data_IF_943459106924
#
_entry.id   IF_943459106924
#
_cell.length_a   1.000
_cell.length_b   1.000
_cell.length_c   1.000
_cell.angle_alpha   90.00
_cell.angle_beta   90.00
_cell.angle_gamma   90.00
#
_symmetry.space_group_name_H-M   'P 1'
#
loop_
_entity.id
_entity.type
_entity.pdbx_description
1 polymer ?
#
# COMPACT_ATOMS: atom_id res chain seq x y z
N UNK A 1 -16.52 17.50 -6.35
CA UNK A 1 -15.28 17.77 -7.13
C UNK A 1 -14.86 18.62 -6.23
N UNK A 2 -13.87 18.60 -5.12
CA UNK A 2 -13.46 19.91 -4.83
C UNK A 2 -11.93 19.70 -4.64
N UNK A 3 -11.12 20.34 -5.56
CA UNK A 3 -9.34 20.19 -5.88
C UNK A 3 -9.20 21.28 -4.32
N UNK A 4 -8.70 20.03 -3.73
CA UNK A 4 -7.82 20.61 -2.08
C UNK A 4 -6.36 20.17 -2.98
N UNK A 5 -6.43 21.90 -3.23
CA UNK A 5 -4.51 21.98 -3.89
C UNK A 5 -3.66 22.19 -2.55
N UNK A 6 -2.96 20.99 -2.00
CA UNK A 6 -1.89 20.55 -1.17
C UNK A 6 -0.71 22.57 -1.04
N UNK A 7 -1.12 23.21 -1.33
CA UNK A 7 -0.77 24.27 -1.53
C UNK A 7 0.80 24.58 -0.20
N UNK A 8 0.70 23.88 0.53
CA UNK A 8 1.64 24.07 1.88
C UNK A 8 2.96 23.37 1.86
N UNK A 9 3.60 22.95 0.85
CA UNK A 9 4.52 21.64 0.60
C UNK A 9 5.22 22.28 -0.93
N UNK A 10 5.17 23.33 -1.37
CA UNK A 10 5.58 23.57 -2.54
C UNK A 10 7.25 24.75 -2.25
N UNK A 11 7.99 24.01 -1.82
CA UNK A 11 9.91 24.43 -1.87
C UNK A 11 9.63 25.20 -3.46
N UNK A 12 11.16 25.78 -3.42
CA UNK A 12 11.43 26.62 -4.17
C UNK A 12 11.37 25.47 -5.70
N UNK A 13 11.33 25.55 -7.14
CA UNK A 13 11.22 24.26 -7.94
C UNK A 13 12.85 23.69 -8.03
N UNK A 14 12.63 22.11 -8.01
CA UNK A 14 13.85 21.61 -8.35
C UNK A 14 14.23 21.10 -9.36
N UNK A 15 13.34 21.56 -10.85
CA UNK A 15 14.06 21.74 -11.71
C UNK A 15 15.05 21.99 -12.06
N UNK A 16 15.99 21.90 -13.37
CA UNK A 16 16.93 21.86 -13.58
C UNK A 16 17.80 21.19 -12.28
N UNK A 17 17.53 20.79 -11.00
CA UNK A 17 18.45 20.29 -10.45
C UNK A 17 19.92 19.08 -11.17
N UNK A 18 19.49 18.43 -12.46
CA UNK A 18 20.21 17.93 -12.95
C UNK A 18 20.86 17.99 -14.36
N UNK A 19 20.78 19.57 -14.53
CA UNK A 19 21.55 20.02 -15.80
C UNK A 19 23.08 19.66 -15.86
N UNK A 20 24.02 19.88 -14.43
CA UNK A 20 25.53 19.83 -13.94
C UNK A 20 25.68 18.67 -13.71
N UNK A 21 24.56 17.69 -13.51
CA UNK A 21 25.27 16.27 -13.32
C UNK A 21 25.46 15.34 -13.77
N UNK A 22 26.89 14.85 -14.19
CA UNK A 22 27.52 13.69 -14.67
C UNK A 22 26.99 12.32 -14.19
N UNK A 23 26.95 11.84 -15.07
CA UNK A 23 26.56 9.77 -14.45
C UNK A 23 28.39 9.78 -14.70
N UNK A 24 28.60 9.01 -13.36
CA UNK A 24 30.52 8.69 -13.13
C UNK A 24 30.85 7.31 -14.00
N UNK A 25 31.75 7.47 -14.39
CA UNK A 25 31.76 5.76 -15.33
C UNK A 25 31.89 4.64 -14.71
N UNK A 26 32.54 4.72 -13.05
CA UNK A 26 33.26 3.86 -12.29
C UNK A 26 32.00 3.17 -11.43
N UNK A 27 30.89 3.89 -11.30
CA UNK A 27 29.80 3.55 -10.25
C UNK A 27 28.75 2.49 -10.58
N UNK A 28 28.89 1.09 -10.46
CA UNK A 28 27.65 0.44 -10.92
C UNK A 28 26.29 0.97 -10.52
N UNK A 29 25.62 0.63 -11.42
CA UNK A 29 24.20 1.00 -11.04
C UNK A 29 23.23 -0.14 -12.20
N UNK A 30 21.76 0.11 -11.48
CA UNK A 30 21.03 -0.55 -12.42
C UNK A 30 19.58 0.29 -12.80
N UNK A 31 19.22 0.38 -14.21
CA UNK A 31 17.97 0.57 -14.73
C UNK A 31 16.76 0.44 -14.06
N UNK A 32 16.50 1.43 -13.71
CA UNK A 32 14.96 1.16 -12.99
C UNK A 32 13.96 0.16 -14.28
N UNK A 33 13.01 -0.93 -13.85
CA UNK A 33 12.58 -2.12 -14.80
C UNK A 33 11.16 -0.98 -15.16
N UNK A 34 10.48 -1.04 -16.22
CA UNK A 34 9.85 -0.50 -17.42
C UNK A 34 8.47 -0.85 -16.59
N UNK A 35 7.37 0.27 -16.69
CA UNK A 35 6.39 0.01 -16.58
C UNK A 35 5.36 -0.86 -16.84
N UNK A 36 4.59 -1.66 -16.09
CA UNK A 36 4.02 -2.78 -16.52
C UNK A 36 2.55 -2.61 -16.18
N UNK A 37 1.91 -1.86 -17.47
CA UNK A 37 0.58 -1.50 -17.58
C UNK A 37 -0.06 -2.39 -18.87
N UNK A 38 0.11 -3.26 -19.29
CA UNK A 38 -0.56 -4.20 -20.65
C UNK A 38 -1.66 -3.39 -20.57
N UNK A 39 -2.25 -2.28 -21.39
CA UNK A 39 -3.35 -1.78 -21.14
C UNK A 39 -5.14 -2.02 -21.59
N UNK A 40 -4.55 -3.53 -21.70
CA UNK A 40 -6.34 -4.44 -21.61
C UNK A 40 -6.01 -5.45 -20.28
N UNK A 41 -5.07 -5.40 -19.61
CA UNK A 41 -4.92 -6.05 -18.55
C UNK A 41 -5.32 -5.65 -16.93
N UNK A 42 -6.84 -4.78 -16.63
CA UNK A 42 -7.04 -4.70 -15.48
C UNK A 42 -7.83 -6.24 -14.51
N UNK A 43 -7.78 -6.83 -15.55
CA UNK A 43 -7.56 -8.61 -14.86
C UNK A 43 -7.16 -8.58 -13.80
N UNK A 44 -8.27 -9.17 -12.82
CA UNK A 44 -7.62 -9.52 -11.59
C UNK A 44 -6.93 -10.38 -11.35
N UNK A 45 -6.11 -10.52 -10.64
CA UNK A 45 -5.07 -11.40 -10.40
C UNK A 45 -5.57 -12.62 -10.13
N UNK A 46 -5.28 -13.78 -10.99
CA UNK A 46 -5.83 -14.90 -10.90
C UNK A 46 -5.69 -15.90 -9.73
N UNK A 47 -5.17 -15.49 -8.75
CA UNK A 47 -4.81 -15.79 -7.60
C UNK A 47 -5.28 -14.53 -6.36
N UNK A 48 -5.51 -13.98 -6.99
CA UNK A 48 -6.30 -12.85 -5.47
C UNK A 48 -8.00 -13.34 -5.22
N UNK A 49 -8.09 -14.31 -4.61
CA UNK A 49 -9.38 -15.00 -3.91
C UNK A 49 -10.29 -13.84 -3.40
N UNK A 50 -9.74 -12.54 -3.10
CA UNK A 50 -10.38 -11.71 -2.04
C UNK A 50 -10.78 -10.55 -2.92
N UNK A 51 -10.22 -10.32 -4.11
CA UNK A 51 -10.24 -9.73 -4.95
C UNK A 51 -11.44 -9.79 -5.96
N UNK A 52 -11.04 -11.17 -6.36
CA UNK A 52 -11.67 -12.22 -7.23
C UNK A 52 -13.02 -11.95 -6.46
N UNK A 53 -13.53 -12.71 -5.47
CA UNK A 53 -15.12 -12.81 -4.73
C UNK A 53 -15.48 -11.15 -4.22
N UNK A 54 -15.15 -10.02 -4.90
CA UNK A 54 -15.36 -8.99 -4.60
C UNK A 54 -15.94 -8.60 -5.26
N UNK A 55 -15.29 -8.42 -6.40
CA UNK A 55 -15.73 -8.59 -8.35
C UNK A 55 -16.45 -9.46 -8.48
N UNK A 56 -16.94 -10.25 -8.05
CA UNK A 56 -18.02 -10.93 -8.50
C UNK A 56 -19.40 -10.90 -7.91
N UNK A 57 -19.06 -10.21 -6.42
CA UNK A 57 -20.18 -9.67 -5.63
C UNK A 57 -21.13 -8.19 -7.01
N UNK A 58 -19.74 -7.21 -6.93
CA UNK A 58 -19.85 -6.02 -7.55
C UNK A 58 -21.17 -6.71 -8.73
N UNK A 59 -20.39 -7.17 -9.84
CA UNK A 59 -21.86 -8.03 -11.05
C UNK A 59 -22.42 -8.91 -10.83
N UNK A 60 -22.88 -9.12 -9.37
CA UNK A 60 -23.83 -9.86 -8.80
C UNK A 60 -25.02 -9.10 -8.54
N UNK A 61 -26.10 -9.04 -10.14
CA UNK A 61 -27.24 -8.04 -10.06
C UNK A 61 -28.21 -8.47 -8.72
N UNK A 62 -28.09 -9.94 -8.64
CA UNK A 62 -29.14 -10.42 -7.63
C UNK A 62 -28.72 -9.96 -5.99
N UNK A 63 -27.39 -9.99 -5.82
CA UNK A 63 -27.11 -9.93 -4.20
C UNK A 63 -28.08 -8.82 -3.22
N UNK A 64 -28.95 -9.28 -2.41
CA UNK A 64 -29.34 -9.17 -1.34
C UNK A 64 -28.50 -8.23 -0.24
N UNK A 65 -28.30 -6.94 -0.27
CA UNK A 65 -27.93 -5.91 0.30
C UNK A 65 -28.42 -5.59 1.78
N UNK A 66 -29.17 -5.78 1.94
CA UNK A 66 -30.37 -4.76 2.61
C UNK A 66 -29.56 -5.10 4.42
N UNK A 67 -29.40 -6.02 4.61
CA UNK A 67 -28.88 -6.94 6.28
C UNK A 67 -27.16 -7.19 6.29
N UNK A 68 -27.05 -6.95 5.53
CA UNK A 68 -25.37 -7.67 6.22
C UNK A 68 -24.76 -7.31 7.24
N UNK A 69 -24.17 -8.20 7.93
CA UNK A 69 -23.15 -8.52 9.24
C UNK A 69 -22.21 -7.15 9.12
N UNK A 70 -22.55 -5.99 10.03
CA UNK A 70 -21.46 -4.98 10.66
C UNK A 70 -21.00 -5.26 11.99
N UNK A 71 -20.38 -6.27 11.85
CA UNK A 71 -19.33 -6.96 12.29
C UNK A 71 -18.18 -7.91 12.34
N UNK A 72 -17.26 -8.01 12.50
CA UNK A 72 -16.42 -9.18 12.62
C UNK A 72 -15.85 -9.81 13.57
N UNK A 73 -16.83 -10.68 14.26
CA UNK A 73 -16.32 -11.13 16.01
C UNK A 73 -14.78 -12.14 15.56
N UNK A 74 -14.62 -12.33 14.54
CA UNK A 74 -13.21 -12.95 14.57
C UNK A 74 -11.76 -11.74 14.98
N UNK A 75 -11.81 -10.92 13.93
CA UNK A 75 -11.00 -9.68 14.37
C UNK A 75 -11.27 -8.97 15.89
N UNK A 76 -12.19 -9.01 16.33
CA UNK A 76 -12.34 -8.16 17.79
C UNK A 76 -11.56 -9.76 18.65
N UNK A 77 -11.93 -10.79 18.28
CA UNK A 77 -11.27 -11.85 19.47
C UNK A 77 -9.88 -11.82 18.88
N UNK A 78 -9.01 -11.61 17.80
CA UNK A 78 -7.80 -11.29 17.32
C UNK A 78 -7.40 -9.82 18.33
N UNK A 79 -8.10 -8.80 17.78
CA UNK A 79 -7.69 -7.79 18.63
C UNK A 79 -7.40 -7.83 19.90
N UNK A 80 -8.51 -8.60 20.94
CA UNK A 80 -7.93 -8.58 22.02
C UNK A 80 -7.15 -9.53 22.71
N UNK A 81 -7.16 -10.79 22.22
CA UNK A 81 -6.53 -11.86 22.95
C UNK A 81 -5.07 -11.88 21.92
N UNK A 82 -5.17 -11.80 20.47
CA UNK A 82 -3.99 -12.17 19.93
C UNK A 82 -3.17 -10.94 18.77
N UNK A 83 -3.43 -9.53 19.20
CA UNK A 83 -2.43 -8.23 18.79
C UNK A 83 -1.62 -8.28 18.22
N UNK A 84 -0.62 -9.37 18.60
CA UNK A 84 0.70 -9.44 17.92
C UNK A 84 0.44 -10.39 16.98
N UNK A 85 -0.42 -10.88 17.19
CA UNK A 85 -0.17 -12.50 15.59
C UNK A 85 -0.74 -11.40 14.55
N UNK A 86 -1.90 -10.99 14.42
CA UNK A 86 -2.58 -10.18 13.82
C UNK A 86 -1.77 -9.09 13.32
N UNK A 87 -1.11 -8.25 14.29
CA UNK A 87 -0.10 -6.90 13.51
C UNK A 87 0.95 -7.87 12.70
N UNK A 88 1.71 -8.70 12.84
CA UNK A 88 2.75 -9.26 12.07
C UNK A 88 1.62 -10.20 11.49
N UNK A 89 0.65 -10.80 11.41
CA UNK A 89 0.25 -11.18 9.59
C UNK A 89 -0.40 -9.52 9.08
N UNK A 90 -0.67 -8.89 8.90
CA UNK A 90 -0.75 -7.76 8.59
C UNK A 90 0.74 -6.69 7.91
N UNK A 91 1.61 -7.03 9.04
CA UNK A 91 2.84 -6.49 8.62
C UNK A 91 3.56 -7.22 7.30
N UNK A 92 3.33 -8.94 6.82
CA UNK A 92 3.37 -9.76 6.18
C UNK A 92 3.26 -10.31 5.31
N UNK A 93 2.17 -9.86 5.04
CA UNK A 93 0.64 -9.45 4.11
C UNK A 93 0.85 -9.11 2.68
N UNK A 94 1.46 -9.40 1.41
CA UNK A 94 1.29 -8.87 0.08
C UNK A 94 0.05 -8.15 -0.01
N UNK A 95 -1.22 -8.39 0.42
CA UNK A 95 -2.47 -7.91 0.39
C UNK A 95 -3.11 -6.83 1.54
N UNK A 96 -1.59 -6.28 2.77
CA UNK A 96 -1.93 -5.62 3.81
C UNK A 96 -0.72 -4.86 3.30
N UNK A 97 -0.83 -3.15 3.61
CA UNK A 97 -0.10 -1.87 4.35
C UNK A 97 -0.63 -1.87 5.05
N UNK A 98 0.47 -2.17 6.19
CA UNK A 98 0.08 -1.91 8.04
C UNK A 98 1.57 -0.18 7.87
N UNK A 99 0.84 0.87 8.37
CA UNK A 99 1.66 2.36 8.59
C UNK A 99 1.06 2.35 9.90
N UNK A 100 2.06 3.53 10.57
CA UNK A 100 1.29 4.44 11.27
C UNK A 100 1.05 6.03 10.88
N UNK A 101 -0.61 5.80 11.13
CA UNK A 101 -1.10 7.48 10.95
C UNK A 101 -1.74 7.83 12.46
N UNK A 102 -1.39 9.65 12.91
CA UNK A 102 -1.87 10.16 14.35
C UNK A 102 -1.44 8.67 15.46
N UNK A 103 -0.59 8.14 15.61
CA UNK A 103 -0.09 7.24 16.53
C UNK A 103 -1.29 6.15 16.57
N UNK A 104 -1.63 5.73 15.36
CA UNK A 104 -2.42 4.26 15.46
C UNK A 104 -2.05 3.19 14.23
N UNK A 105 -1.78 2.34 14.45
CA UNK A 105 -1.19 1.62 13.64
C UNK A 105 -2.68 1.63 12.12
N UNK A 106 -2.46 1.78 10.85
CA UNK A 106 -3.92 1.53 10.18
C UNK A 106 -3.51 -0.01 9.22
N UNK A 107 -3.56 -0.83 8.83
CA UNK A 107 -3.67 -1.43 7.56
C UNK A 107 -4.66 -1.37 6.60
N UNK A 108 -4.37 -1.18 5.68
CA UNK A 108 -4.99 -0.67 4.00
C UNK A 108 -4.88 -2.41 3.58
N UNK A 109 -6.30 -2.57 2.93
CA UNK A 109 -6.08 -3.49 1.80
C UNK A 109 -5.33 -2.97 0.83
N UNK A 110 -4.57 -3.86 0.09
CA UNK A 110 -4.20 -3.50 -1.53
C UNK A 110 -4.81 -4.15 -2.17
N UNK A 111 -5.00 -3.22 -3.56
CA UNK A 111 -5.15 -4.33 -4.78
C UNK A 111 -4.27 -4.71 -5.50
N UNK A 112 -4.48 -5.52 -6.46
CA UNK A 112 -3.19 -6.28 -7.14
C UNK A 112 -3.55 -6.36 -8.37
N UNK A 113 -2.78 -5.08 -9.32
CA UNK A 113 -2.93 -5.44 -10.86
C UNK A 113 -1.51 -6.46 -11.41
N UNK A 114 -1.73 -7.50 -12.36
CA UNK A 114 -0.76 -7.86 -13.19
C UNK A 114 0.15 -9.00 -11.85
N UNK A 115 -0.76 -8.96 -11.05
CA UNK A 115 0.06 -10.25 -9.78
C UNK A 115 1.12 -9.13 -8.97
N UNK A 116 1.13 -8.11 -8.90
CA UNK A 116 1.83 -7.07 -8.45
C UNK A 116 0.84 -6.54 -7.26
N UNK A 117 0.93 -5.68 -6.10
CA UNK A 117 0.37 -4.95 -4.99
C UNK A 117 0.52 -4.14 -5.63
N UNK A 118 -0.58 -3.10 -6.09
CA UNK A 118 -0.31 -1.68 -6.92
C UNK A 118 -0.60 -0.97 -5.76
N UNK A 119 0.55 -0.32 -5.53
CA UNK A 119 1.10 0.96 -4.64
C UNK A 119 -0.04 2.33 -5.13
N UNK A 120 -0.84 2.57 -4.62
CA UNK A 120 -1.92 3.61 -4.33
C UNK A 120 -1.42 5.10 -5.28
N UNK A 121 -1.80 5.74 -6.68
CA UNK A 121 -1.28 6.89 -7.02
C UNK A 121 -2.57 7.90 -6.58
N UNK A 122 -3.20 7.76 -6.43
CA UNK A 122 -4.46 9.06 -5.26
C UNK A 122 -5.50 8.65 -4.17
N UNK A 123 -4.84 9.49 -3.27
CA UNK A 123 -5.88 9.59 -2.53
C UNK A 123 -6.71 7.90 -1.64
N UNK A 124 -5.55 7.08 -2.23
CA UNK A 124 -5.72 6.01 -1.48
C UNK A 124 -7.68 5.24 -2.06
N UNK A 125 -7.66 5.54 -3.37
CA UNK A 125 -8.89 4.65 -3.55
C UNK A 125 -8.34 3.40 -4.97
N UNK A 126 -8.71 2.95 -4.67
CA UNK A 126 -8.77 1.59 -5.79
C UNK A 126 -9.97 2.46 -7.38
N UNK A 127 -9.82 3.03 -7.90
CA UNK A 127 -10.66 3.50 -9.10
C UNK A 127 -10.43 2.57 -10.08
N UNK A 128 -11.06 1.85 -10.47
CA UNK A 128 -11.36 0.61 -11.70
C UNK A 128 -12.46 1.63 -12.82
N UNK A 129 -11.55 1.87 -13.73
CA UNK A 129 -12.18 2.44 -15.00
C UNK A 129 -12.10 1.76 -16.16
N UNK A 130 -12.87 1.06 -16.66
CA UNK A 130 -13.00 0.02 -18.09
C UNK A 130 -13.80 1.35 -18.84
N UNK A 131 -12.99 1.02 -20.16
CA UNK A 131 -14.20 1.24 -21.35
C UNK A 131 -15.14 1.52 -21.45
N UNK A 132 -16.41 0.65 -20.61
CA UNK A 132 -17.41 0.79 -20.35
C UNK A 132 -17.96 1.45 -19.00
N UNK A 133 -18.46 2.50 -18.95
CA UNK A 133 -19.00 3.41 -18.14
C UNK A 133 -20.05 2.53 -16.91
N UNK A 134 -20.55 1.61 -17.43
CA UNK A 134 -21.12 0.67 -16.07
C UNK A 134 -20.82 -0.11 -15.23
N UNK A 135 -19.46 -0.57 -15.56
CA UNK A 135 -18.51 -1.13 -14.30
C UNK A 135 -17.52 0.01 -13.61
N UNK A 136 -17.94 1.04 -13.52
CA UNK A 136 -17.01 2.00 -12.83
C UNK A 136 -17.55 1.72 -11.42
N UNK A 137 -16.27 1.78 -10.60
CA UNK A 137 -16.57 1.75 -9.29
C UNK A 137 -15.10 2.59 -8.59
N UNK A 138 -15.69 2.73 -7.29
CA UNK A 138 -14.40 3.09 -6.36
C UNK A 138 -14.45 2.25 -5.21
N UNK A 139 -13.43 2.09 -4.54
CA UNK A 139 -13.16 0.86 -3.21
C UNK A 139 -11.95 1.21 -2.91
N UNK A 140 -12.12 0.58 -1.10
CA UNK A 140 -11.30 1.23 0.18
C UNK A 140 -11.84 0.19 1.02
N UNK A 141 -10.81 -0.33 1.71
CA UNK A 141 -10.24 -0.53 3.31
C UNK A 141 -9.26 -0.64 3.69
N UNK A 142 -9.92 -0.19 5.03
CA UNK A 142 -9.08 0.62 6.25
C UNK A 142 -9.48 -0.62 7.32
N UNK A 143 -8.60 -0.99 8.42
CA UNK A 143 -8.57 -1.37 9.83
C UNK A 143 -8.00 -0.42 10.10
N UNK A 144 -8.29 0.21 11.34
CA UNK A 144 -7.57 0.67 12.01
C UNK A 144 -7.33 0.20 13.65
N UNK A 145 -6.07 -0.05 13.72
CA UNK A 145 -6.07 -0.80 15.54
C UNK A 145 -5.29 0.16 16.49
N UNK A 146 -6.97 0.53 16.82
CA UNK A 146 -7.64 1.37 18.23
C UNK A 146 -8.54 2.37 17.71
N UNK A 147 -9.16 2.85 18.46
CA UNK A 147 -10.37 3.49 18.40
C UNK A 147 -9.83 5.10 17.67
N UNK A 148 -9.80 5.07 16.50
CA UNK A 148 -9.63 6.33 15.39
C UNK A 148 -9.64 5.70 14.37
N UNK A 149 -10.19 7.16 13.77
CA UNK A 149 -10.51 7.11 12.35
C UNK A 149 -10.09 8.05 11.68
N UNK A 150 -9.68 8.64 10.72
CA UNK A 150 -9.28 9.29 9.73
C UNK A 150 -10.02 9.83 8.92
N UNK A 151 -11.07 9.82 9.02
CA UNK A 151 -12.36 10.14 8.45
C UNK A 151 -13.76 10.51 9.50
N UNK A 152 -12.92 11.87 10.14
CA UNK A 152 -14.66 12.39 10.87
C UNK A 152 -15.96 13.18 9.89
N UNK A 153 -16.46 11.84 9.29
CA UNK A 153 -17.46 12.60 8.87
C UNK A 153 -19.06 12.32 9.06
N UNK A 154 -19.70 13.26 9.55
CA UNK A 154 -21.00 13.47 10.19
C UNK A 154 -21.94 12.62 8.86
N UNK A 155 -21.89 12.23 8.03
CA UNK A 155 -22.46 11.66 6.62
C UNK A 155 -21.92 10.30 6.55
N UNK A 156 -20.96 9.64 7.75
CA UNK A 156 -20.69 8.01 8.15
C UNK A 156 -22.10 7.56 7.74
N UNK A 157 -21.47 6.14 7.38
CA UNK A 157 -22.94 5.04 7.54
C UNK A 157 -24.68 5.29 6.92
N UNK A 158 -24.59 6.51 6.12
CA UNK A 158 -25.78 6.90 4.85
C UNK A 158 -25.56 6.67 4.14
N UNK A 159 -25.90 6.15 3.21
CA UNK A 159 -25.67 5.92 1.61
C UNK A 159 -26.50 6.86 1.03
N UNK A 160 -25.66 7.75 -0.24
CA UNK A 160 -25.94 9.18 -0.73
C UNK A 160 -25.76 7.92 -2.37
N UNK A 161 -26.54 9.29 -3.30
CA UNK A 161 -26.27 9.79 -4.85
C UNK A 161 -25.85 10.68 -4.92
N UNK A 162 -24.38 10.93 -5.87
CA UNK A 162 -23.60 12.12 -5.89
C UNK A 162 -23.19 11.69 -7.23
N UNK A 163 -23.52 12.71 -8.51
CA UNK A 163 -23.53 12.39 -9.78
C UNK A 163 -23.69 11.16 -10.59
N UNK A 164 -24.74 10.58 -10.12
CA UNK A 164 -25.74 9.10 -10.27
C UNK A 164 -24.54 8.30 -9.69
N UNK A 165 -24.05 8.39 -9.00
CA UNK A 165 -22.75 7.17 -8.34
C UNK A 165 -23.77 7.21 -7.16
N UNK A 166 -24.19 5.81 -6.30
CA UNK A 166 -24.08 5.33 -5.49
C UNK A 166 -22.64 5.65 -4.19
N UNK A 167 -23.17 6.09 -3.14
CA UNK A 167 -21.56 6.76 -2.36
C UNK A 167 -22.06 6.07 -0.78
N UNK A 168 -21.25 4.83 -0.46
CA UNK A 168 -21.45 4.57 1.16
C UNK A 168 -19.89 4.66 1.50
N UNK A 169 -19.56 5.40 3.00
CA UNK A 169 -18.62 5.18 3.75
C UNK A 169 -19.01 4.57 4.78
N UNK A 170 -18.91 3.69 5.22
CA UNK A 170 -19.34 2.68 6.55
C UNK A 170 -17.88 2.86 7.31
N UNK A 171 -18.37 2.87 8.44
CA UNK A 171 -17.09 3.29 9.81
C UNK A 171 -18.19 2.30 10.82
N UNK A 172 -17.38 1.51 11.29
CA UNK A 172 -17.66 0.34 12.23
C UNK A 172 -16.68 1.12 13.22
N UNK A 173 -16.59 1.59 14.16
CA UNK A 173 -16.00 1.61 15.42
C UNK A 173 -16.33 0.64 16.60
N UNK A 174 -15.10 0.22 17.51
CA UNK A 174 -15.43 -0.57 19.04
C UNK A 174 -14.25 -0.17 19.71
N UNK A 175 -14.42 -0.94 20.41
CA UNK A 175 -13.14 -0.59 21.34
C UNK A 175 -12.03 -0.58 21.33
N UNK A 176 -11.36 -1.49 20.57
CA UNK A 176 -9.71 -2.02 20.09
C UNK A 176 -9.89 -1.86 18.56
N UNK A 177 -10.68 -1.54 17.79
CA UNK A 177 -10.17 -1.35 16.40
C UNK A 177 -11.17 -0.63 16.07
N UNK A 178 -10.89 0.25 14.32
CA UNK A 178 -11.85 0.95 13.62
C UNK A 178 -11.81 0.33 12.27
N UNK A 179 -13.02 -0.06 11.48
CA UNK A 179 -13.19 -0.85 10.12
C UNK A 179 -14.06 0.63 9.49
N UNK A 180 -12.91 1.13 8.73
CA UNK A 180 -13.46 2.06 7.48
C UNK A 180 -13.46 1.07 5.86
N UNK A 181 -14.66 1.29 5.44
CA UNK A 181 -15.04 1.01 3.93
C UNK A 181 -15.65 1.89 3.10
N UNK A 182 -14.94 2.28 2.13
CA UNK A 182 -15.36 3.40 1.28
C UNK A 182 -15.47 2.73 0.23
N UNK A 183 -17.21 2.38 -0.86
CA UNK A 183 -17.39 2.10 -2.13
C UNK A 183 -18.26 3.07 -2.77
N UNK A 184 -17.95 3.53 -3.72
CA UNK A 184 -18.90 4.05 -5.05
C UNK A 184 -18.93 3.56 -5.88
N UNK A 185 -20.10 3.50 -6.87
CA UNK A 185 -20.39 2.92 -7.74
C UNK A 185 -21.96 2.98 -8.26
N UNK A 186 -22.59 2.44 -9.59
CA UNK A 186 -23.71 3.22 -10.12
C UNK A 186 -24.98 2.32 -10.01
N UNK A 187 -24.87 1.22 -8.70
CA UNK A 187 -25.26 0.12 -8.20
C UNK A 187 -25.92 1.00 -7.13
N UNK A 188 -27.05 1.53 -7.01
CA UNK A 188 -27.84 1.73 -5.98
C UNK A 188 -27.99 0.87 -4.43
N UNK A 189 -26.87 0.15 -4.17
CA UNK A 189 -26.34 -1.02 -3.14
C UNK A 189 -24.99 -1.15 -2.68
N UNK A 190 -25.19 -1.26 -1.74
CA UNK A 190 -23.85 -1.76 -1.03
C UNK A 190 -22.97 -3.14 -0.92
N UNK A 191 -22.94 -3.75 -2.26
CA UNK A 191 -22.47 -4.74 -2.79
C UNK A 191 -21.15 -5.20 -2.17
N UNK A 192 -19.88 -4.62 -2.33
CA UNK A 192 -18.91 -4.15 -2.39
C UNK A 192 -18.59 -4.14 -0.72
N UNK A 193 -19.22 -3.46 0.41
CA UNK A 193 -19.45 -3.30 1.76
C UNK A 193 -19.94 -4.37 2.09
N UNK A 194 -20.58 -5.15 1.76
CA UNK A 194 -21.49 -6.20 2.17
C UNK A 194 -20.41 -7.88 2.00
N UNK A 195 -19.87 -7.44 1.08
CA UNK A 195 -19.05 -8.93 0.81
C UNK A 195 -17.58 -8.62 1.20
N UNK A 196 -17.25 -7.22 2.02
CA UNK A 196 -16.00 -7.03 2.40
C UNK A 196 -16.14 -7.35 3.93
N UNK A 197 -17.16 -7.18 4.38
CA UNK A 197 -17.17 -7.95 5.81
C UNK A 197 -17.32 -9.20 6.31
N UNK A 198 -18.15 -10.31 4.91
CA UNK A 198 -17.95 -11.41 4.91
C UNK A 198 -16.47 -12.07 4.45
N UNK A 199 -15.75 -11.51 3.89
CA UNK A 199 -14.06 -11.76 3.41
C UNK A 199 -13.21 -11.68 4.41
N UNK A 200 -13.55 -10.77 5.05
CA UNK A 200 -12.43 -10.29 6.14
C UNK A 200 -13.17 -11.16 7.26
N UNK A 201 -14.03 -11.24 7.82
CA UNK A 201 -14.62 -12.58 8.59
C UNK A 201 -13.89 -14.05 8.43
N UNK A 202 -14.40 -14.26 7.25
CA UNK A 202 -13.60 -15.60 6.74
C UNK A 202 -12.16 -15.36 6.24
N UNK A 203 -11.12 -14.08 6.04
CA UNK A 203 -9.58 -14.09 6.84
C UNK A 203 -9.17 -14.37 8.46
N UNK A 204 -9.84 -13.57 8.93
CA UNK A 204 -9.69 -13.36 10.51
C UNK A 204 -9.83 -14.58 11.08
N UNK A 205 -10.91 -15.54 10.96
CA UNK A 205 -11.49 -16.65 11.59
C UNK A 205 -10.37 -17.60 11.35
N UNK A 206 -9.60 -18.12 9.67
CA UNK A 206 -8.23 -18.60 9.78
C UNK A 206 -7.33 -18.29 11.00
N UNK A 207 -7.14 -16.99 10.94
CA UNK A 207 -6.10 -16.69 11.60
C UNK A 207 -6.07 -16.93 12.91
N UNK A 208 -7.30 -16.51 13.59
CA UNK A 208 -8.02 -17.10 14.90
C UNK A 208 -7.58 -18.74 14.81
N UNK A 209 -7.86 -19.44 13.85
CA UNK A 209 -7.54 -21.07 14.37
C UNK A 209 -6.02 -21.09 14.50
N UNK A 210 -5.25 -20.41 14.54
CA UNK A 210 -3.94 -20.87 14.91
C UNK A 210 -3.27 -20.29 15.80
N UNK A 211 -2.32 -20.88 17.17
CA UNK A 211 -1.71 -20.30 17.85
C UNK A 211 -0.24 -19.72 17.95
N UNK A 212 0.36 -19.39 16.54
CA UNK A 212 1.71 -18.97 16.55
C UNK A 212 1.66 -18.64 14.51
N UNK A 213 3.04 -17.96 14.25
CA UNK A 213 3.07 -16.76 13.47
C UNK A 213 3.65 -18.16 12.27
N UNK A 214 4.06 -19.08 12.25
CA UNK A 214 4.53 -20.21 11.78
C UNK A 214 3.11 -20.92 11.07
N UNK A 215 2.14 -20.91 11.68
CA UNK A 215 0.76 -21.55 10.96
C UNK A 215 0.41 -20.47 10.13
N UNK A 216 0.45 -19.25 10.97
CA UNK A 216 -0.45 -18.27 10.25
C UNK A 216 0.25 -17.76 8.86
N UNK A 217 1.60 -18.02 8.76
CA UNK A 217 2.23 -17.93 7.92
C UNK A 217 1.96 -18.53 6.29
N UNK A 218 1.24 -19.72 6.70
CA UNK A 218 0.71 -20.71 5.66
C UNK A 218 -0.45 -19.94 5.15
N UNK A 219 -0.82 -19.06 5.51
CA UNK A 219 -2.22 -18.11 5.13
C UNK A 219 -2.11 -17.11 4.47
N UNK A 220 -0.40 -16.61 3.75
CA UNK A 220 -0.03 -15.49 3.20
C UNK A 220 0.02 -15.26 2.00
N UNK A 221 -0.87 -14.56 1.39
CA UNK A 221 -1.01 -14.37 0.11
C UNK A 221 0.62 -14.22 -0.66
N UNK A 222 0.43 -15.40 -1.84
CA UNK A 222 1.30 -15.39 -2.78
C UNK A 222 2.35 -13.59 -2.79
N UNK A 223 3.53 -13.85 -3.21
CA UNK A 223 4.34 -12.49 -2.94
C UNK A 223 4.41 -12.16 -1.22
N UNK A 224 4.12 -12.46 -0.71
CA UNK A 224 4.52 -11.89 0.60
C UNK A 224 5.51 -12.57 1.19
N UNK A 225 6.37 -13.42 1.42
CA UNK A 225 7.32 -13.78 1.70
C UNK A 225 8.05 -14.88 0.52
N UNK A 226 9.42 -14.85 0.17
CA UNK A 226 10.37 -15.69 -0.41
C UNK A 226 11.57 -15.81 0.19
N UNK A 227 12.10 -17.31 -0.51
CA UNK A 227 13.11 -17.80 -0.04
C UNK A 227 13.86 -16.91 -0.92
N UNK A 228 15.56 -15.82 -0.40
CA UNK A 228 16.39 -15.61 -1.30
C UNK A 228 17.23 -14.58 -0.75
N UNK A 229 17.89 -13.57 -1.21
CA UNK A 229 18.62 -12.61 -0.62
C UNK A 229 17.88 -11.06 -0.68
N UNK A 230 17.92 -10.29 0.25
CA UNK A 230 17.50 -8.84 0.19
C UNK A 230 17.83 -8.50 -0.88
N UNK A 231 16.89 -7.43 -1.49
CA UNK A 231 16.83 -6.75 -2.79
C UNK A 231 16.14 -5.51 -2.71
N UNK A 232 16.26 -4.88 -3.38
CA UNK A 232 15.44 -3.57 -4.30
C UNK A 232 15.31 -3.52 -5.45
N UNK A 233 13.81 -3.59 -6.31
CA UNK A 233 14.06 -3.44 -7.30
C UNK A 233 13.26 -1.84 -7.58
N UNK A 234 13.40 -1.30 -8.50
CA UNK A 234 12.50 -0.07 -8.74
C UNK A 234 12.19 0.07 -10.20
N UNK A 235 10.78 0.53 -10.54
CA UNK A 235 10.02 0.30 -11.86
C UNK A 235 9.58 1.81 -11.74
N UNK A 236 9.65 2.41 -13.43
CA UNK A 236 9.49 3.86 -13.51
C UNK A 236 7.45 3.45 -13.93
N UNK A 237 7.13 4.99 -13.61
CA UNK A 237 5.81 4.87 -13.85
C UNK A 237 5.48 5.55 -15.56
N UNK A 238 4.25 5.62 -15.79
CA UNK A 238 4.15 6.46 -17.04
C UNK A 238 4.80 8.00 -17.03
N UNK A 239 4.90 8.41 -16.27
CA UNK A 239 5.29 9.78 -15.78
C UNK A 239 6.99 9.65 -15.19
N UNK A 240 7.86 10.88 -15.97
CA UNK A 240 9.29 10.93 -15.32
C UNK A 240 9.16 10.87 -13.97
N UNK A 241 10.54 10.65 -13.34
CA UNK A 241 10.37 10.82 -11.88
C UNK A 241 9.67 10.17 -10.56
N UNK A 242 8.56 9.44 -11.26
CA UNK A 242 7.74 8.36 -10.62
C UNK A 242 7.98 7.17 -10.36
N UNK A 243 8.24 6.42 -9.33
CA UNK A 243 8.59 5.22 -9.34
C UNK A 243 8.22 4.47 -8.35
N UNK A 244 7.78 2.98 -8.57
CA UNK A 244 7.02 1.61 -7.88
C UNK A 244 8.42 1.54 -7.13
N UNK A 245 8.61 0.99 -5.84
CA UNK A 245 9.68 0.46 -5.18
C UNK A 245 8.91 -0.96 -5.06
N UNK A 246 9.69 -2.50 -5.26
CA UNK A 246 9.73 -3.65 -4.83
C UNK A 246 10.96 -3.98 -3.76
N UNK A 247 10.19 -3.88 -2.39
CA UNK A 247 11.60 -4.37 -1.53
C UNK A 247 11.61 -5.59 -0.58
N UNK A 248 12.76 -5.86 -0.73
CA UNK A 248 12.55 -7.77 -0.33
C UNK A 248 13.29 -8.20 1.00
N UNK A 249 13.33 -8.05 2.45
CA UNK A 249 14.18 -7.60 3.34
C UNK A 249 13.72 -8.25 4.45
N UNK A 250 14.59 -8.75 5.26
CA UNK A 250 14.06 -9.35 6.23
C UNK A 250 14.77 -8.89 8.18
N UNK A 251 14.34 -7.89 8.68
CA UNK A 251 14.98 -6.77 9.95
C UNK A 251 15.38 -7.82 11.03
N UNK A 252 14.75 -9.15 10.90
CA UNK A 252 14.69 -9.81 12.49
C UNK A 252 14.12 -9.77 13.53
N UNK A 253 13.51 -8.46 12.99
CA UNK A 253 12.31 -7.90 14.53
C UNK A 253 11.48 -7.18 13.87
N UNK A 254 10.50 -7.06 15.19
CA UNK A 254 9.42 -6.17 14.77
C UNK A 254 9.58 -4.52 14.63
N UNK A 255 8.97 -3.86 13.79
CA UNK A 255 9.27 -2.43 13.78
C UNK A 255 8.83 -2.26 11.94
N UNK A 256 9.18 -1.73 11.24
CA UNK A 256 8.81 -0.27 9.91
C UNK A 256 10.54 -0.26 8.58
N UNK A 257 9.84 -0.20 7.62
CA UNK A 257 11.09 -0.16 7.17
C UNK A 257 10.52 1.45 6.21
N UNK A 258 11.60 2.84 5.60
CA UNK A 258 11.41 3.01 4.26
C UNK A 258 12.60 3.60 3.50
N UNK A 259 12.86 4.48 2.84
CA UNK A 259 13.51 4.72 1.91
C UNK A 259 14.08 5.80 2.05
N UNK A 260 15.54 6.10 2.05
CA UNK A 260 16.43 6.98 1.41
C UNK A 260 17.12 7.17 0.65
N UNK A 261 16.90 8.04 -0.40
CA UNK A 261 17.66 8.46 -1.71
C UNK A 261 18.68 9.76 -1.79
N UNK A 262 19.93 9.33 -2.54
CA UNK A 262 20.99 9.86 -2.71
C UNK A 262 21.39 10.32 -4.10
N UNK A 263 21.79 11.24 -4.57
CA UNK A 263 22.30 11.90 -5.50
C UNK A 263 24.27 11.67 -5.06
N UNK A 264 24.53 11.03 -6.12
CA UNK A 264 25.66 10.41 -5.97
C UNK A 264 27.10 11.30 -5.48
N UNK A 265 27.16 12.18 -6.91
CA UNK A 265 28.31 12.89 -7.06
C UNK A 265 28.56 14.07 -6.02
N UNK A 266 27.32 14.23 -5.36
CA UNK A 266 27.01 15.55 -3.88
C UNK A 266 26.61 14.84 -2.77
N UNK A 267 26.65 13.84 -2.88
CA UNK A 267 25.55 13.38 -1.50
C UNK A 267 24.39 13.59 -1.44
N UNK A 268 23.56 14.24 -2.48
CA UNK A 268 22.51 15.26 -1.86
C UNK A 268 21.72 14.66 -1.58
N UNK A 269 20.97 14.32 -0.27
CA UNK A 269 19.87 13.75 0.00
C UNK A 269 18.53 14.37 -0.38
N UNK A 270 17.74 13.37 -1.60
CA UNK A 270 16.41 13.24 -2.91
C UNK A 270 14.96 13.05 -1.82
N UNK A 271 14.09 14.46 -1.75
CA UNK A 271 12.56 13.62 -1.53
C UNK A 271 12.52 13.73 0.23
N UNK A 272 13.67 13.95 0.80
CA UNK A 272 13.97 13.35 1.68
C UNK A 272 12.83 13.20 2.68
N UNK A 273 11.67 14.06 2.91
CA UNK A 273 10.70 14.23 3.91
C UNK A 273 9.45 12.95 3.03
N UNK A 274 9.32 13.46 2.26
CA UNK A 274 8.21 13.19 0.94
C UNK A 274 8.50 11.75 0.80
N UNK A 275 9.70 11.23 0.33
CA UNK A 275 10.33 9.50 0.18
C UNK A 275 10.18 9.23 1.24
N UNK A 276 10.38 9.54 2.43
CA UNK A 276 10.25 8.30 3.76
C UNK A 276 8.77 8.93 4.49
N UNK A 277 7.79 9.38 4.37
CA UNK A 277 6.61 9.34 4.63
C UNK A 277 5.83 8.59 3.33
N UNK A 278 6.25 8.36 2.02
CA UNK A 278 5.58 7.83 1.00
C UNK A 278 6.01 6.35 1.24
N UNK A 279 7.04 5.71 1.75
CA UNK A 279 7.50 4.23 1.29
C UNK A 279 7.51 4.11 2.89
N UNK A 280 7.04 4.76 3.72
CA UNK A 280 6.92 3.67 5.44
C UNK A 280 6.10 3.10 5.77
N UNK A 281 6.49 1.57 5.63
CA UNK A 281 5.64 0.61 5.80
C UNK A 281 6.12 -0.35 7.41
N UNK A 282 4.99 -0.99 8.44
CA UNK A 282 5.49 -2.43 8.56
C UNK A 282 5.76 -3.60 8.07
N UNK A 283 7.38 -3.83 8.10
CA UNK A 283 7.56 -5.12 7.86
C UNK A 283 7.43 -6.27 8.09
N UNK A 284 7.04 -7.51 7.76
CA UNK A 284 7.34 -9.08 8.31
C UNK A 284 8.81 -9.51 8.06
N UNK A 285 8.77 -11.00 9.78
CA UNK A 285 10.38 -10.42 9.87
C UNK A 285 10.46 -12.09 10.36
N UNK A 286 11.50 -12.45 10.14
CA UNK A 286 11.67 -13.99 10.32
C UNK A 286 12.96 -14.01 10.96
N UNK A 287 13.39 -14.94 12.04
CA UNK A 287 14.29 -15.57 12.65
C UNK A 287 15.32 -16.33 11.27
N UNK A 288 14.76 -16.81 9.97
CA UNK A 288 15.59 -17.73 9.14
C UNK A 288 15.98 -16.43 7.95
N UNK A 289 17.08 -16.49 8.32
CA UNK A 289 17.77 -15.35 7.31
C UNK A 289 18.06 -15.84 5.92
N UNK A 290 17.35 -16.69 5.61
CA UNK A 290 16.96 -17.16 3.99
C UNK A 290 15.56 -16.58 3.65
N UNK A 291 14.19 -15.97 4.67
CA UNK A 291 13.37 -15.80 4.49
C UNK A 291 13.61 -14.03 4.18
N UNK A 292 12.74 -13.86 3.01
CA UNK A 292 12.73 -12.07 3.12
C UNK A 292 11.27 -11.84 2.92
N UNK A 293 10.80 -10.68 3.10
CA UNK A 293 9.30 -10.10 3.15
C UNK A 293 9.57 -9.04 2.29
N UNK A 294 8.11 -8.85 1.72
CA UNK A 294 8.00 -7.72 0.59
C UNK A 294 7.03 -6.66 1.28
N UNK A 295 7.44 -5.53 0.55
CA UNK A 295 7.11 -4.09 1.07
C UNK A 295 7.15 -3.63 -0.67
N UNK A 296 6.16 -2.56 -0.77
CA UNK A 296 5.30 -1.97 -2.26
C UNK A 296 5.15 -0.85 -2.11
N UNK A 297 6.13 0.15 -2.73
CA UNK A 297 5.72 2.14 -2.50
C UNK A 297 5.63 2.31 -3.34
N UNK A 298 5.17 3.11 -3.79
CA UNK A 298 4.91 4.53 -4.46
C UNK A 298 5.66 5.91 -4.28
N UNK A 299 5.95 6.38 -5.07
CA UNK A 299 6.72 7.61 -4.63
C UNK A 299 7.12 8.79 -5.55
N UNK A 300 7.45 9.96 -5.60
CA UNK A 300 8.04 10.93 -6.48
C UNK A 300 9.19 11.21 -6.30
N UNK A 301 10.67 11.61 -7.01
CA UNK A 301 11.67 12.26 -6.64
C UNK A 301 11.55 13.51 -7.57
N UNK A 302 11.57 14.10 -6.79
CA UNK A 302 11.22 15.96 -7.15
C UNK A 302 12.42 16.75 -8.13
N UNK A 303 13.59 16.23 -7.29
CA UNK A 303 14.74 17.15 -7.89
C UNK A 303 15.00 16.43 -9.25
N UNK A 304 14.89 17.20 -10.29
CA UNK A 304 15.16 16.46 -11.75
C UNK A 304 14.41 17.15 -12.51
N UNK A 305 14.31 16.70 -13.79
CA UNK A 305 13.59 17.25 -14.80
C UNK A 305 13.45 15.65 -16.03
N UNK A 306 12.23 15.73 -16.33
CA UNK A 306 12.44 14.52 -17.45
C UNK A 306 13.51 14.44 -18.29
N UNK A 307 13.51 13.39 -18.69
CA UNK A 307 14.97 12.91 -19.63
C UNK A 307 16.15 13.29 -19.04
N UNK A 308 16.09 14.08 -18.32
CA UNK A 308 17.99 14.35 -17.46
C UNK A 308 18.24 13.40 -16.47
N UNK A 309 18.97 12.47 -17.03
CA UNK A 309 19.30 11.29 -15.79
C UNK A 309 20.82 11.69 -15.13
N UNK A 310 20.40 11.19 -13.91
CA UNK A 310 21.86 10.93 -13.27
C UNK A 310 21.62 9.67 -11.89
N UNK A 311 22.52 9.48 -11.22
CA UNK A 311 22.34 8.45 -10.37
C UNK A 311 22.20 8.87 -9.01
N UNK A 312 21.86 8.07 -8.73
CA UNK A 312 20.77 8.13 -7.09
C UNK A 312 21.46 6.89 -6.47
N UNK A 313 21.71 6.59 -5.22
CA UNK A 313 21.76 5.74 -4.29
C UNK A 313 20.62 5.67 -3.74
N UNK A 314 19.80 4.68 -3.59
CA UNK A 314 18.69 4.28 -2.93
C UNK A 314 18.92 3.20 -1.81
N UNK A 315 18.57 3.66 -0.27
CA UNK A 315 18.87 2.79 1.05
C UNK A 315 17.52 2.60 1.22
N UNK A 316 17.59 1.85 1.68
CA UNK A 316 16.47 0.72 2.52
C UNK A 316 16.77 0.42 4.30
N UNK A 317 16.14 1.45 4.91
CA UNK A 317 16.11 1.87 6.02
C UNK A 317 15.48 1.12 6.99
N UNK A 318 15.44 0.88 8.39
CA UNK A 318 14.78 -0.17 9.15
C UNK A 318 14.65 0.39 10.48
N UNK A 319 13.50 0.49 11.21
CA UNK A 319 12.91 1.38 12.73
C UNK A 319 12.53 0.29 13.26
N UNK A 320 13.55 -0.35 14.57
CA UNK A 320 13.16 -1.49 15.54
C UNK A 320 11.46 -0.95 16.70
N UNK A 321 10.64 -1.77 16.82
CA UNK A 321 9.91 -1.44 17.46
C UNK A 321 10.51 -1.69 18.72
N UNK A 322 11.53 -2.04 19.47
CA UNK A 322 11.92 -1.93 20.76
C UNK A 322 12.63 -0.60 20.82
N UNK A 323 12.87 0.33 19.89
CA UNK A 323 13.29 1.77 20.21
C UNK A 323 14.66 1.89 20.23
N UNK A 324 15.44 0.53 19.86
CA UNK A 324 16.75 0.90 19.71
C UNK A 324 16.89 1.62 18.26
N UNK A 325 18.18 2.06 17.62
CA UNK A 325 18.55 2.83 16.61
C UNK A 325 18.02 2.50 15.51
N UNK A 326 17.83 3.03 14.78
CA UNK A 326 17.66 2.91 13.06
C UNK A 326 18.75 2.16 12.26
N UNK A 327 18.24 1.24 11.52
CA UNK A 327 19.61 0.51 10.78
C UNK A 327 19.70 0.49 9.18
N UNK A 328 20.66 0.62 8.57
CA UNK A 328 20.40 0.07 7.10
C UNK A 328 20.32 -1.16 6.81
N UNK A 329 19.24 -1.85 6.27
CA UNK A 329 19.51 -3.02 5.88
C UNK A 329 19.79 -3.25 4.42
N UNK A 330 20.11 -2.49 3.30
CA UNK A 330 20.26 -2.61 2.01
C UNK A 330 20.60 -1.56 1.34
N UNK A 331 21.15 -1.64 0.59
CA UNK A 331 21.56 -0.21 -0.78
C UNK A 331 21.64 -0.96 -2.45
N UNK A 332 21.50 0.08 -3.06
CA UNK A 332 21.52 0.15 -4.52
C UNK A 332 21.39 1.14 -5.14
N UNK A 333 22.11 1.86 -6.14
CA UNK A 333 22.54 2.61 -6.93
C UNK A 333 21.52 2.40 -8.12
N UNK A 334 21.09 3.47 -8.89
CA UNK A 334 19.75 3.18 -9.74
C UNK A 334 19.98 4.55 -10.76
N UNK A 335 20.14 4.62 -12.19
CA UNK A 335 19.79 5.48 -13.45
C UNK A 335 18.51 6.40 -13.03
N UNK A 336 18.06 7.31 -12.45
CA UNK A 336 16.74 7.73 -12.59
C UNK A 336 16.67 9.49 -13.04
N UNK A 337 15.97 9.69 -12.98
CA UNK A 337 15.23 11.07 -13.21
C UNK A 337 14.21 11.85 -12.46
N UNK A 338 14.34 13.08 -12.05
CA UNK A 338 13.05 13.74 -11.54
C UNK A 338 12.01 14.23 -11.94
N UNK A 339 11.01 14.53 -11.33
CA UNK A 339 9.67 15.20 -11.53
C UNK A 339 9.84 16.45 -12.42
N UNK A 340 9.19 16.59 -13.80
CA UNK A 340 9.03 18.04 -13.68
C UNK A 340 7.31 18.56 -13.27
N UNK A 341 7.51 19.73 -12.87
CA UNK A 341 6.25 20.62 -12.76
C UNK A 341 5.33 20.77 -13.87
#
# INVERSE_FOLDING_TARGET
MLFILFSGFLGPSEDNFANDLKIPENVPFQSPLEYIIEEDDFSVAEKNSFQNKLMSAFKDKSLNTKDYKKQIPSLENLSIKNLNLLKRYLASSSEWNLTISNKVLQARHRWQINKYPYPILHENLVVWRSSFKEDNFQYRCYLNLGNFSSYNSPKANKPRIENDFFNLYTLIPTKNYTIEIFEQNKVNQPRLTAKTFELLEEEFKKILSFNNFDEVKKLLPPYSVKIGKPDILLRKSVQGGIYNAEIWVNPKRSGYIYLKAFEITKNTQLSKNRLKMATTEYIGWSENSNEVYSSFSHFTIYEGDWDKHYLARFEVWFVPDDGSLEEKLLEKNFKIEGWMR
#
